data_IF_346410657444
#
_entry.id   IF_346410657444
#
_cell.length_a   1.000
_cell.length_b   1.000
_cell.length_c   1.000
_cell.angle_alpha   90.00
_cell.angle_beta   90.00
_cell.angle_gamma   90.00
#
_symmetry.space_group_name_H-M   'P 1'
#
loop_
_entity.id
_entity.type
_entity.pdbx_description
1 polymer ?
#
# COMPACT_ATOMS: atom_id res chain seq x y z
N UNK A 1 -0.99 0.44 -29.38
CA UNK A 1 -0.56 -0.83 -29.04
C UNK A 1 -1.93 -1.43 -28.08
N UNK A 2 -1.91 -1.86 -27.96
CA UNK A 2 -3.71 -2.88 -26.69
C UNK A 2 -2.86 -2.70 -25.55
N UNK A 3 -3.36 -2.68 -24.74
CA UNK A 3 -3.32 -2.98 -23.09
C UNK A 3 -2.56 -4.31 -23.02
N UNK A 4 -3.12 -5.36 -23.50
CA UNK A 4 -2.59 -6.70 -23.19
C UNK A 4 -0.90 -6.84 -23.86
N UNK A 5 -0.89 -6.44 -24.96
CA UNK A 5 0.75 -6.41 -25.33
C UNK A 5 1.53 -5.51 -24.69
N UNK A 6 1.12 -4.79 -23.81
CA UNK A 6 2.12 -3.69 -23.22
C UNK A 6 2.73 -4.88 -21.72
N UNK A 7 1.09 -5.76 -21.80
CA UNK A 7 1.57 -6.45 -20.80
C UNK A 7 2.53 -7.30 -20.74
N UNK A 8 2.43 -8.32 -21.60
CA UNK A 8 2.75 -9.00 -22.27
C UNK A 8 4.59 -8.80 -22.42
N UNK A 9 5.07 -7.46 -22.34
CA UNK A 9 6.10 -7.44 -23.09
C UNK A 9 6.70 -6.81 -21.50
N UNK A 10 6.03 -6.43 -20.57
CA UNK A 10 6.25 -5.69 -19.43
C UNK A 10 6.76 -4.36 -19.36
N UNK A 11 5.97 -3.58 -20.34
CA UNK A 11 5.78 -1.69 -20.42
C UNK A 11 5.10 -1.45 -19.51
N UNK A 12 5.14 0.12 -19.32
CA UNK A 12 4.93 0.70 -18.19
C UNK A 12 3.81 1.11 -18.87
N UNK A 13 2.68 0.49 -17.67
CA UNK A 13 1.36 0.29 -17.48
C UNK A 13 0.36 1.46 -17.47
N UNK A 14 1.56 2.64 -16.36
CA UNK A 14 0.74 3.78 -16.29
C UNK A 14 0.34 5.22 -16.93
N UNK A 15 0.52 4.91 -18.01
CA UNK A 15 -0.43 5.24 -19.15
C UNK A 15 -1.90 5.13 -19.18
N UNK A 16 -2.29 4.00 -18.94
CA UNK A 16 -3.37 3.40 -18.56
C UNK A 16 -4.18 3.39 -17.65
N UNK A 17 -3.70 4.27 -16.45
CA UNK A 17 -3.84 4.41 -15.03
C UNK A 17 -4.59 5.79 -15.22
N UNK A 18 -5.46 5.73 -14.08
CA UNK A 18 -6.06 7.37 -13.67
C UNK A 18 -4.66 8.13 -13.22
N UNK A 19 -5.10 9.65 -14.12
CA UNK A 19 -4.15 10.79 -14.10
C UNK A 19 -3.99 11.42 -12.73
N UNK A 20 -5.10 10.72 -12.09
CA UNK A 20 -5.20 11.59 -10.52
C UNK A 20 -3.76 10.94 -9.40
N UNK A 21 -3.31 10.15 -9.90
CA UNK A 21 -2.15 9.32 -9.93
C UNK A 21 -0.99 10.32 -9.44
N UNK A 22 -0.78 11.54 -10.42
CA UNK A 22 0.15 12.63 -10.21
C UNK A 22 0.11 13.53 -9.14
N UNK A 23 -1.36 13.48 -8.44
CA UNK A 23 -1.59 14.34 -7.96
C UNK A 23 -0.89 13.35 -5.97
N UNK A 24 -0.42 14.54 -5.55
CA UNK A 24 0.17 13.79 -4.58
C UNK A 24 -0.70 13.77 -3.08
N UNK A 25 -1.50 12.55 -2.55
CA UNK A 25 -2.35 12.39 -1.68
C UNK A 25 -3.23 12.05 -2.35
N UNK A 26 -3.24 11.68 -3.68
CA UNK A 26 -4.26 10.64 -4.15
C UNK A 26 -4.70 9.60 -3.48
N UNK A 27 -5.81 8.81 -3.21
CA UNK A 27 -5.89 7.50 -2.60
C UNK A 27 -7.02 6.35 -3.42
N UNK A 28 -6.44 6.16 -3.69
CA UNK A 28 -6.99 4.71 -4.39
C UNK A 28 -7.78 3.80 -3.91
N UNK A 29 -8.46 4.33 -2.90
CA UNK A 29 -9.82 3.42 -1.96
C UNK A 29 -9.41 1.74 -2.34
N UNK A 30 -10.12 1.63 -3.97
CA UNK A 30 -10.39 0.10 -4.43
C UNK A 30 -9.40 -0.34 -4.45
N UNK A 31 -7.96 0.07 -5.03
CA UNK A 31 -6.83 -0.77 -4.58
C UNK A 31 -6.05 -1.06 -3.27
N UNK A 32 -6.35 0.19 -2.13
CA UNK A 32 -6.34 -0.25 -0.70
C UNK A 32 -7.50 -1.34 -0.35
N UNK A 33 -8.47 -1.00 -0.83
CA UNK A 33 -9.47 -2.34 0.43
C UNK A 33 -9.12 -3.93 -0.86
N UNK A 34 -9.57 -3.77 -2.01
CA UNK A 34 -9.31 -4.67 -2.59
C UNK A 34 -8.06 -5.39 -3.78
N UNK A 35 -7.10 -4.74 -3.55
CA UNK A 35 -6.03 -4.89 -4.44
C UNK A 35 -6.61 -4.83 -5.90
N UNK A 36 -7.28 -4.07 -6.23
CA UNK A 36 -7.83 -4.41 -7.44
C UNK A 36 -7.57 -2.81 -8.17
N UNK A 37 -6.95 -3.00 -9.78
CA UNK A 37 -6.48 -2.03 -10.41
C UNK A 37 -7.90 -1.56 -10.97
N UNK A 38 -7.95 -0.45 -11.65
CA UNK A 38 -8.46 -0.07 -13.03
C UNK A 38 -7.56 0.57 -14.18
N UNK A 39 -7.45 -0.32 -15.00
CA UNK A 39 -7.07 0.23 -17.00
C UNK A 39 -7.90 1.09 -17.33
N UNK A 40 -7.47 2.27 -18.09
CA UNK A 40 -8.36 2.08 -19.38
C UNK A 40 -7.84 1.88 -20.40
N UNK A 41 -8.80 1.48 -21.42
CA UNK A 41 -8.54 0.96 -22.39
C UNK A 41 -8.53 1.42 -23.60
N UNK A 42 -7.82 2.76 -23.73
CA UNK A 42 -7.68 3.29 -25.05
C UNK A 42 -6.21 3.01 -25.30
N UNK A 43 -6.01 3.55 -27.20
CA UNK A 43 -5.12 3.30 -27.67
C UNK A 43 -3.73 4.07 -28.24
N UNK A 44 -4.24 5.40 -27.74
CA UNK A 44 -3.81 6.65 -28.52
C UNK A 44 -3.38 7.41 -27.33
N UNK A 45 -2.36 8.04 -27.13
CA UNK A 45 -1.72 8.97 -26.30
C UNK A 45 -1.67 9.97 -26.45
N UNK A 46 -2.57 10.95 -25.20
CA UNK A 46 -2.67 12.21 -25.27
C UNK A 46 -1.60 12.95 -25.06
N UNK A 47 -2.04 14.38 -25.31
CA UNK A 47 -0.24 15.04 -24.65
C UNK A 47 0.02 15.51 -23.49
N UNK A 48 -0.50 14.38 -22.31
CA UNK A 48 -0.41 14.76 -21.25
C UNK A 48 0.42 13.08 -20.58
N UNK A 49 0.37 12.46 -22.14
CA UNK A 49 1.03 10.69 -21.56
C UNK A 49 0.54 9.47 -20.94
N UNK A 50 -0.93 9.94 -20.93
CA UNK A 50 -1.95 9.02 -21.21
C UNK A 50 -3.01 8.83 -21.66
N UNK A 51 -3.80 7.56 -21.81
CA UNK A 51 -4.22 7.09 -22.90
C UNK A 51 -5.70 7.89 -23.01
N UNK A 52 -6.16 7.78 -23.96
CA UNK A 52 -7.66 8.04 -24.17
C UNK A 52 -9.11 7.16 -23.58
N UNK A 53 -9.77 7.96 -23.02
CA UNK A 53 -11.17 7.90 -21.85
C UNK A 53 -11.74 6.98 -23.19
N UNK A 54 -11.97 5.78 -23.49
CA UNK A 54 -12.65 4.82 -24.19
C UNK A 54 -14.47 4.79 -23.41
N UNK A 55 -14.32 4.81 -22.01
CA UNK A 55 -15.79 4.57 -21.16
C UNK A 55 -15.26 3.29 -20.43
N UNK A 56 -15.59 2.22 -21.04
CA UNK A 56 -15.08 1.13 -20.12
C UNK A 56 -13.93 0.99 -18.88
N UNK A 57 -13.62 0.43 -18.07
CA UNK A 57 -12.02 0.40 -17.76
C UNK A 57 -11.95 -1.66 -17.44
N UNK A 58 -10.87 -2.07 -17.55
CA UNK A 58 -10.76 -2.95 -16.94
C UNK A 58 -10.24 -3.32 -15.92
N UNK A 59 -11.30 -3.82 -14.77
CA UNK A 59 -10.91 -4.49 -13.14
C UNK A 59 -10.08 -5.60 -13.63
N UNK A 60 -8.74 -5.21 -12.83
CA UNK A 60 -7.80 -6.59 -12.97
C UNK A 60 -6.64 -6.56 -11.48
N UNK A 61 -6.74 -7.44 -10.73
CA UNK A 61 -6.23 -7.98 -9.80
C UNK A 61 -4.17 -8.06 -10.45
N UNK A 62 -3.42 -7.45 -9.64
CA UNK A 62 -2.12 -7.67 -10.14
C UNK A 62 -0.91 -8.27 -9.18
N UNK A 63 -0.42 -8.97 -9.56
CA UNK A 63 0.94 -9.68 -8.37
C UNK A 63 1.85 -9.77 -9.03
N UNK A 64 3.21 -9.85 -8.39
CA UNK A 64 4.12 -9.89 -8.97
C UNK A 64 4.66 -10.90 -10.30
N UNK A 65 3.71 -11.76 -10.51
CA UNK A 65 4.06 -12.79 -11.68
C UNK A 65 2.85 -12.76 -12.77
N UNK A 66 2.01 -11.83 -12.27
CA UNK A 66 0.19 -12.25 -12.78
C UNK A 66 -0.40 -10.72 -13.09
N UNK A 67 -1.21 -10.63 -14.24
CA UNK A 67 -2.56 -9.78 -13.94
C UNK A 67 -3.58 -10.89 -14.23
N UNK A 68 -4.52 -10.76 -13.13
CA UNK A 68 -6.07 -11.24 -13.35
C UNK A 68 -6.90 -10.45 -13.89
N UNK A 69 -7.01 -10.68 -15.10
CA UNK A 69 -8.57 -10.03 -15.84
C UNK A 69 -9.71 -10.09 -15.43
N UNK A 70 -10.52 -9.34 -14.49
CA UNK A 70 -11.27 -9.72 -13.72
C UNK A 70 -12.63 -9.25 -14.44
N UNK A 71 -13.19 -7.76 -15.10
CA UNK A 71 -14.45 -7.87 -15.52
C UNK A 71 -14.19 -6.37 -16.53
N UNK A 72 -14.71 -6.09 -17.71
CA UNK A 72 -14.87 -4.89 -18.28
C UNK A 72 -15.83 -4.64 -17.58
N UNK A 73 -16.18 -3.13 -17.35
CA UNK A 73 -16.93 -2.22 -17.34
C UNK A 73 -16.73 -0.93 -17.37
N UNK A 74 -18.00 -0.13 -17.13
CA UNK A 74 -18.13 1.27 -16.69
C UNK A 74 -17.52 1.83 -15.63
N UNK A 75 -17.23 3.18 -15.89
CA UNK A 75 -16.81 3.30 -14.29
C UNK A 75 -17.84 3.56 -13.34
N UNK A 76 -17.18 3.71 -12.35
CA UNK A 76 -18.52 3.37 -10.84
C UNK A 76 -18.65 2.35 -10.21
N UNK A 77 -18.22 1.12 -10.97
CA UNK A 77 -18.99 0.04 -10.20
C UNK A 77 -17.34 -0.31 -8.99
N UNK A 78 -17.16 0.89 -8.30
CA UNK A 78 -15.49 0.65 -7.46
C UNK A 78 -15.88 -0.68 -6.42
N UNK A 79 -17.32 -0.59 -5.78
CA UNK A 79 -17.24 -1.81 -4.94
C UNK A 79 -18.01 -2.52 -5.13
N UNK A 80 -18.39 -2.90 -6.59
CA UNK A 80 -19.07 -4.38 -7.04
C UNK A 80 -18.67 -4.96 -6.56
N UNK A 81 -19.40 -5.96 -5.11
CA UNK A 81 -18.63 -7.19 -5.00
C UNK A 81 -18.82 -8.87 -5.84
N UNK A 82 -18.90 -8.54 -6.82
CA UNK A 82 -19.13 -9.49 -8.24
C UNK A 82 -17.86 -9.66 -8.94
N UNK A 83 -16.82 -8.90 -8.16
CA UNK A 83 -15.37 -8.51 -8.59
C UNK A 83 -14.73 -9.31 -7.72
N UNK A 84 -14.88 -9.71 -6.04
CA UNK A 84 -14.55 -10.84 -5.55
C UNK A 84 -15.18 -12.04 -5.49
N UNK A 85 -16.14 -12.01 -6.27
CA UNK A 85 -16.96 -13.41 -6.47
C UNK A 85 -16.05 -13.69 -7.95
N UNK A 86 -16.34 -13.24 -8.88
CA UNK A 86 -15.18 -13.33 -9.83
C UNK A 86 -13.64 -14.16 -9.50
N UNK A 87 -13.05 -13.49 -8.81
CA UNK A 87 -11.97 -13.89 -8.64
C UNK A 87 -11.78 -14.62 -7.78
N UNK A 88 -12.85 -15.30 -7.11
CA UNK A 88 -13.03 -16.99 -6.04
C UNK A 88 -13.01 -17.67 -7.19
N UNK A 89 -14.14 -17.85 -8.03
CA UNK A 89 -15.06 -18.40 -9.14
C UNK A 89 -13.26 -18.88 -9.57
N UNK A 90 -12.73 -18.34 -10.07
CA UNK A 90 -12.12 -18.44 -11.27
C UNK A 90 -10.44 -18.82 -10.65
N UNK A 91 -9.98 -17.89 -9.84
CA UNK A 91 -8.58 -17.87 -9.03
C UNK A 91 -8.55 -17.42 -7.57
N UNK A 92 -9.13 -18.87 -6.76
CA UNK A 92 -9.30 -18.60 -5.10
C UNK A 92 -8.72 -18.55 -4.86
N UNK A 93 -6.98 -19.21 -5.11
CA UNK A 93 -5.52 -19.57 -4.59
C UNK A 93 -4.43 -17.84 -4.38
N UNK A 94 -5.57 -17.07 -5.59
CA UNK A 94 -4.84 -15.75 -5.44
C UNK A 94 -5.04 -14.66 -4.04
N UNK A 95 -6.25 -15.22 -3.86
CA UNK A 95 -7.02 -14.15 -2.70
C UNK A 95 -7.00 -14.95 -1.31
N UNK A 96 -6.45 -16.42 -1.41
CA UNK A 96 -6.88 -17.55 -0.39
C UNK A 96 -6.19 -16.52 1.28
N UNK A 97 -5.32 -15.97 1.45
CA UNK A 97 -4.58 -15.45 2.42
C UNK A 97 -5.49 -14.63 3.04
N UNK A 98 -6.57 -13.78 2.36
CA UNK A 98 -7.27 -12.85 2.80
C UNK A 98 -8.60 -13.86 3.52
N UNK A 99 -9.16 -15.02 3.00
CA UNK A 99 -9.80 -15.79 3.37
C UNK A 99 -9.84 -15.53 5.37
N UNK A 100 -11.39 -15.11 5.28
CA UNK A 100 -11.43 -15.30 6.96
C UNK A 100 -12.30 -16.72 6.94
N UNK A 101 -11.47 -16.90 8.64
CA UNK A 101 -12.08 -18.07 9.17
C UNK A 101 -13.44 -17.93 9.66
N UNK A 102 -13.92 -16.93 9.79
CA UNK A 102 -15.54 -16.96 10.16
C UNK A 102 -16.61 -17.59 9.16
N UNK A 103 -16.94 -18.65 10.13
CA UNK A 103 -18.38 -19.13 8.77
C UNK A 103 -19.76 -18.57 9.51
N UNK A 104 -19.92 -17.60 10.15
CA UNK A 104 -21.11 -16.54 10.59
C UNK A 104 -20.46 -15.42 10.73
N UNK A 105 -21.25 -14.12 9.83
CA UNK A 105 -20.94 -12.79 10.38
C UNK A 105 -22.32 -12.40 10.47
N UNK A 106 -22.37 -12.02 11.56
CA UNK A 106 -23.62 -11.08 11.26
C UNK A 106 -24.40 -10.20 10.41
N UNK A 107 -23.22 -9.48 9.87
CA UNK A 107 -23.16 -8.70 8.64
C UNK A 107 -23.42 -8.79 7.52
N UNK A 108 -24.07 -8.83 6.38
CA UNK A 108 -24.03 -8.74 5.32
C UNK A 108 -23.90 -7.96 4.33
N UNK A 109 -22.78 -6.77 4.24
CA UNK A 109 -22.76 -5.64 3.18
C UNK A 109 -22.62 -5.85 2.11
N UNK A 110 -24.03 -5.22 0.98
CA UNK A 110 -24.29 -4.92 -0.28
C UNK A 110 -23.15 -4.00 -1.07
N UNK A 111 -23.21 -4.05 -1.96
CA UNK A 111 -21.97 -3.36 -2.63
C UNK A 111 -21.88 -1.52 -2.18
N UNK A 112 -23.42 -1.46 -2.02
CA UNK A 112 -23.74 0.31 -1.98
C UNK A 112 -23.29 0.46 -0.64
N UNK A 113 -23.60 -0.57 0.61
CA UNK A 113 -23.27 -0.28 2.15
C UNK A 113 -21.36 -0.61 2.04
N UNK A 114 -21.34 -1.10 1.07
CA UNK A 114 -19.37 -1.51 1.10
C UNK A 114 -19.21 0.32 0.52
N UNK A 115 -19.66 0.54 -0.39
CA UNK A 115 -19.33 2.12 -1.06
C UNK A 115 -19.51 3.27 0.01
N UNK A 116 -20.35 2.94 0.74
CA UNK A 116 -20.81 4.29 2.14
C UNK A 116 -19.73 3.77 3.17
N UNK A 117 -19.33 3.10 3.15
CA UNK A 117 -18.40 2.08 4.86
C UNK A 117 -17.24 2.74 4.08
N UNK A 118 -16.59 2.05 2.73
CA UNK A 118 -15.19 2.97 2.19
C UNK A 118 -15.31 4.37 1.99
N UNK A 119 -16.19 4.96 1.73
CA UNK A 119 -15.93 6.43 1.58
C UNK A 119 -15.72 6.81 3.04
N UNK A 120 -16.54 6.30 4.32
CA UNK A 120 -15.84 6.98 5.54
C UNK A 120 -14.39 5.82 6.18
N UNK A 121 -13.90 5.29 5.25
CA UNK A 121 -12.81 4.75 5.80
C UNK A 121 -12.71 3.57 6.76
N UNK A 122 -14.14 3.00 6.46
CA UNK A 122 -14.26 1.91 7.57
C UNK A 122 -13.91 0.45 6.24
N UNK A 123 -13.47 -0.55 6.94
CA UNK A 123 -13.06 -1.86 6.33
C UNK A 123 -14.15 -2.47 6.61
N UNK A 124 -14.43 -3.35 5.22
CA UNK A 124 -16.05 -4.60 5.50
C UNK A 124 -15.40 -5.54 4.92
N UNK A 125 -16.03 -6.87 5.44
CA UNK A 125 -15.52 -7.99 5.00
C UNK A 125 -16.47 -7.88 4.12
N UNK A 126 -16.23 -9.08 3.15
CA UNK A 126 -16.61 -9.07 1.58
C UNK A 126 -17.38 -10.66 1.60
N UNK A 127 -18.79 -10.58 1.66
CA UNK A 127 -19.47 -11.86 1.69
C UNK A 127 -19.65 -12.72 0.38
N UNK A 128 -19.32 -13.49 -0.32
CA UNK A 128 -19.69 -13.65 -1.89
C UNK A 128 -20.82 -14.81 -1.72
N UNK A 129 -20.70 -15.92 -0.68
CA UNK A 129 -21.76 -16.58 -0.46
C UNK A 129 -21.54 -17.19 1.19
N UNK A 130 -22.70 -18.38 1.63
CA UNK A 130 -22.99 -18.79 2.83
C UNK A 130 -21.02 -19.16 3.03
N UNK A 131 -20.80 -18.53 4.40
CA UNK A 131 -19.33 -19.45 4.83
C UNK A 131 -18.26 -18.93 3.80
N UNK A 132 -18.20 -18.26 3.43
CA UNK A 132 -17.19 -17.84 1.52
C UNK A 132 -17.04 -16.06 2.16
N UNK A 133 -15.77 -16.43 3.00
CA UNK A 133 -15.87 -14.57 3.30
C UNK A 133 -14.25 -13.98 3.10
N UNK A 134 -14.14 -13.22 2.70
CA UNK A 134 -13.31 -12.64 2.49
C UNK A 134 -12.66 -10.90 3.65
N UNK A 135 -11.45 -10.60 4.22
CA UNK A 135 -10.79 -9.46 4.24
C UNK A 135 -10.64 -8.60 3.40
N UNK A 136 -10.79 -7.78 2.72
CA UNK A 136 -9.98 -7.16 2.30
C UNK A 136 -9.21 -7.28 1.05
N UNK A 137 -8.64 -7.43 -0.16
CA UNK A 137 -7.68 -8.49 -0.26
C UNK A 137 -6.21 -7.40 -0.94
N UNK A 138 -6.61 -5.98 -0.62
CA UNK A 138 -5.70 -4.80 -0.21
C UNK A 138 -5.14 -4.56 1.15
N UNK A 139 -5.77 -5.07 2.38
CA UNK A 139 -5.58 -4.93 3.48
C UNK A 139 -6.44 -3.69 4.01
N UNK A 140 -7.24 -3.14 3.42
CA UNK A 140 -7.83 -2.12 3.39
C UNK A 140 -7.08 -0.70 3.86
N UNK A 141 -7.94 0.32 4.64
CA UNK A 141 -7.59 1.65 4.56
C UNK A 141 -6.82 1.71 6.44
N UNK A 142 -6.36 2.75 6.94
CA UNK A 142 -6.48 3.74 7.79
C UNK A 142 -7.53 4.36 7.79
N UNK A 143 -8.10 4.77 9.07
CA UNK A 143 -9.10 5.99 9.57
C UNK A 143 -8.98 6.93 8.95
N UNK A 144 -7.53 7.18 8.22
CA UNK A 144 -6.71 8.65 7.83
C UNK A 144 -7.34 8.18 6.26
N UNK A 145 -7.65 7.40 5.65
CA UNK A 145 -7.95 6.81 4.36
C UNK A 145 -6.54 6.41 3.47
N UNK A 146 -5.47 6.47 4.33
CA UNK A 146 -4.48 5.72 3.79
C UNK A 146 -4.54 3.85 3.61
N UNK A 147 -3.85 3.53 2.98
CA UNK A 147 -3.52 2.29 3.01
C UNK A 147 -2.83 2.37 4.13
N UNK A 148 -3.46 0.66 4.45
CA UNK A 148 -3.03 -0.03 5.92
C UNK A 148 -1.88 -0.58 6.19
N UNK A 149 -1.89 -0.95 4.72
CA UNK A 149 0.27 -1.97 4.16
C UNK A 149 0.96 -0.51 4.49
N UNK A 150 0.65 0.97 3.93
CA UNK A 150 1.41 1.68 3.52
C UNK A 150 1.70 2.51 5.23
N UNK A 151 0.91 2.45 6.18
CA UNK A 151 0.63 2.57 7.56
C UNK A 151 1.31 1.49 8.38
N UNK A 152 1.58 0.50 8.43
CA UNK A 152 1.90 -0.02 8.85
C UNK A 152 3.44 -0.76 8.54
N UNK A 153 3.84 -0.49 6.99
CA UNK A 153 4.88 -0.75 6.98
C UNK A 153 5.92 0.75 7.44
N UNK A 154 5.31 1.99 7.25
CA UNK A 154 5.38 3.58 8.30
C UNK A 154 6.01 3.26 9.51
N UNK A 155 5.03 2.20 10.30
CA UNK A 155 5.10 2.48 12.05
C UNK A 155 6.12 1.53 12.14
N UNK A 156 6.66 -0.18 11.35
CA UNK A 156 7.59 -1.12 11.53
C UNK A 156 8.45 0.01 10.98
N UNK A 157 8.83 0.80 10.31
CA UNK A 157 10.09 1.59 10.08
C UNK A 157 10.47 2.76 10.97
N UNK A 158 9.72 3.19 11.52
CA UNK A 158 9.55 3.91 12.48
C UNK A 158 10.33 3.00 14.52
N UNK A 159 9.08 1.94 14.32
CA UNK A 159 9.86 1.34 15.19
C UNK A 159 11.42 0.88 15.21
N UNK A 160 12.02 0.54 14.26
CA UNK A 160 12.91 0.22 14.04
C UNK A 160 13.93 1.57 14.23
N UNK A 161 13.28 2.55 13.62
CA UNK A 161 14.65 3.64 13.92
C UNK A 161 14.79 4.23 15.69
N UNK A 162 13.64 4.00 16.30
CA UNK A 162 13.51 3.99 17.55
C UNK A 162 14.21 2.90 18.49
N UNK A 163 14.33 1.58 17.70
CA UNK A 163 15.09 0.64 18.44
C UNK A 163 16.58 0.66 18.52
N UNK A 164 16.64 0.95 16.84
CA UNK A 164 18.40 1.93 16.89
C UNK A 164 18.94 2.81 17.73
N UNK A 165 18.06 3.73 17.97
CA UNK A 165 18.49 5.06 18.44
C UNK A 165 18.49 4.56 20.16
N UNK A 166 17.48 3.99 20.49
CA UNK A 166 17.83 2.77 22.00
C UNK A 166 18.86 2.01 22.18
N UNK A 167 18.71 1.42 21.12
CA UNK A 167 20.55 0.24 21.06
C UNK A 167 21.75 1.16 20.75
N UNK A 168 21.90 2.02 20.42
CA UNK A 168 23.29 3.13 20.29
C UNK A 168 23.50 3.77 21.81
N UNK A 169 21.80 3.88 22.20
CA UNK A 169 22.12 5.39 23.46
C UNK A 169 22.96 3.67 24.79
N UNK A 170 22.05 2.98 24.46
CA UNK A 170 22.32 1.69 25.68
C UNK A 170 23.50 1.17 25.42
N UNK A 171 24.45 1.49 24.57
CA UNK A 171 25.74 0.91 24.09
C UNK A 171 26.78 2.04 23.84
N UNK A 172 26.56 3.63 24.00
CA UNK A 172 27.52 4.24 23.50
C UNK A 172 28.89 3.92 23.50
N UNK A 173 29.70 4.09 24.38
CA UNK A 173 31.27 2.86 24.23
C UNK A 173 31.15 2.00 23.05
N UNK A 174 30.77 1.76 22.92
CA UNK A 174 30.47 0.44 21.96
C UNK A 174 30.27 1.08 21.00
N UNK A 175 29.93 2.27 20.35
CA UNK A 175 29.54 2.66 19.16
C UNK A 175 30.41 3.67 18.95
N UNK A 176 30.97 4.38 20.01
CA UNK A 176 32.04 5.63 19.89
C UNK A 176 33.21 5.34 21.84
N UNK A 177 34.00 4.38 21.09
CA UNK A 177 34.76 4.00 22.26
C UNK A 177 35.95 5.45 22.29
N UNK A 178 36.17 6.04 21.38
CA UNK A 178 36.84 7.29 21.77
C UNK A 178 35.92 8.68 22.55
N UNK A 179 35.14 8.24 22.59
CA UNK A 179 34.12 9.40 22.98
C UNK A 179 34.13 9.57 24.85
N UNK A 180 34.62 10.89 25.02
CA UNK A 180 35.34 11.37 26.24
C UNK A 180 33.98 10.80 27.98
N UNK A 181 35.01 9.89 28.45
CA UNK A 181 33.92 9.24 29.94
C UNK A 181 33.22 10.26 30.45
N UNK A 182 33.52 11.98 30.59
CA UNK A 182 33.26 13.09 30.87
C UNK A 182 31.86 13.85 30.68
N UNK A 183 31.47 12.91 29.52
CA UNK A 183 29.97 13.66 28.72
C UNK A 183 28.87 12.88 29.71
N UNK A 184 28.19 13.47 29.98
CA UNK A 184 27.04 13.23 30.43
C UNK A 184 25.95 12.62 29.56
N UNK A 185 26.30 11.42 29.14
CA UNK A 185 25.35 10.35 28.44
C UNK A 185 23.85 10.51 28.46
N UNK A 186 23.76 10.73 29.61
CA UNK A 186 22.11 10.60 30.35
C UNK A 186 21.11 11.67 29.37
N UNK A 187 21.67 12.87 29.00
CA UNK A 187 20.59 13.85 28.55
C UNK A 187 20.79 13.73 26.71
N UNK A 188 21.52 12.95 26.34
CA UNK A 188 21.58 12.93 25.10
C UNK A 188 20.36 12.75 24.23
N UNK A 189 19.90 13.65 23.28
CA UNK A 189 18.63 13.53 22.20
C UNK A 189 19.21 13.02 21.02
N UNK A 190 19.67 11.94 21.00
CA UNK A 190 19.83 11.09 19.52
C UNK A 190 18.90 10.83 19.03
N UNK A 191 18.73 10.82 17.30
CA UNK A 191 17.93 10.88 16.39
C UNK A 191 18.62 10.26 15.39
N UNK A 192 18.03 9.60 14.60
CA UNK A 192 18.45 8.56 13.36
C UNK A 192 17.92 9.08 12.43
N UNK A 193 18.29 9.63 11.43
CA UNK A 193 17.54 10.51 10.07
C UNK A 193 18.09 8.85 8.99
N UNK A 194 17.53 9.05 8.18
CA UNK A 194 17.50 8.34 6.92
C UNK A 194 17.28 9.90 5.57
N UNK A 195 18.77 10.08 4.52
CA UNK A 195 18.60 10.60 3.69
C UNK A 195 18.95 10.08 2.33
N UNK A 196 18.05 10.16 1.58
CA UNK A 196 18.55 8.91 0.29
C UNK A 196 19.30 7.70 0.67
N UNK A 197 20.44 7.12 0.88
CA UNK A 197 20.46 6.01 0.87
C UNK A 197 21.62 5.82 2.07
N UNK A 198 21.40 7.58 2.58
CA UNK A 198 22.41 7.54 3.76
C UNK A 198 21.58 7.79 5.25
N UNK A 199 22.43 7.29 5.98
CA UNK A 199 21.94 7.40 7.77
C UNK A 199 22.49 8.06 8.22
N UNK A 200 22.01 9.05 9.48
CA UNK A 200 22.89 10.10 10.42
C UNK A 200 22.48 10.41 11.30
N UNK A 201 23.28 9.72 12.50
CA UNK A 201 23.04 10.23 13.82
C UNK A 201 23.21 11.05 13.95
N UNK A 202 22.51 12.26 14.87
CA UNK A 202 22.47 12.83 15.68
C UNK A 202 22.31 13.31 16.80
N UNK A 203 22.75 14.13 17.36
CA UNK A 203 22.60 14.64 18.77
C UNK A 203 21.50 16.16 18.38
N UNK A 204 20.85 16.15 18.84
CA UNK A 204 19.49 17.59 18.71
C UNK A 204 20.06 18.32 20.20
N UNK A 205 20.62 18.20 20.93
CA UNK A 205 20.80 19.72 21.89
C UNK A 205 22.04 19.88 21.20
N UNK A 206 22.79 19.77 20.58
CA UNK A 206 23.91 20.08 19.79
C UNK A 206 24.06 20.55 18.88
N UNK A 207 23.12 20.25 18.16
CA UNK A 207 23.42 19.78 16.43
C UNK A 207 23.81 19.64 15.78
N UNK A 208 24.65 18.33 16.40
CA UNK A 208 25.86 17.74 15.86
C UNK A 208 25.30 16.46 15.33
N UNK A 209 25.64 15.91 14.36
CA UNK A 209 25.58 14.93 13.01
C UNK A 209 26.64 14.00 12.97
N UNK A 210 26.41 12.94 12.83
CA UNK A 210 27.74 12.39 12.13
C UNK A 210 26.80 11.54 10.56
N UNK A 211 27.42 10.95 9.79
CA UNK A 211 26.85 10.01 8.57
C UNK A 211 27.55 8.84 9.38
N UNK A 212 26.42 8.07 9.48
CA UNK A 212 27.03 6.27 9.57
C UNK A 212 27.11 5.23 8.30
N UNK A 213 28.50 4.62 7.86
CA UNK A 213 28.95 4.25 6.97
C UNK A 213 29.08 2.74 7.85
N UNK A 214 27.96 2.14 7.02
CA UNK A 214 28.08 0.59 7.29
C UNK A 214 26.59 0.12 7.08
N UNK A 215 26.14 -0.85 6.62
CA UNK A 215 24.61 -1.56 6.71
C UNK A 215 24.28 -1.81 7.81
N UNK A 216 23.52 -0.75 8.41
CA UNK A 216 22.62 -1.42 9.96
C UNK A 216 21.38 -2.29 9.85
#
# INVERSE_FOLDING_TARGET
MILEDKILRGENLRPHLSKLMDKIGFQDKMLFDWDIHHFHLGVNLNQNGYVDRTGPLLYARVTDDKIYFIKIAEHDNWSDKDLITIIHENWPKSISSFRSSAEVLESNYDSEEIAQLRKANVNSIVNIAPGINYYGPGWGMASSGHSADAVDSYLHMLHRFRDMEKSIKSNLSKWFPDADTALNYSNLRIKLFKKEDKFWLCEMNNDTCIQINGPL
#
